data_IF_434626825186
#
_entry.id   IF_434626825186
#
_cell.length_a   1.000
_cell.length_b   1.000
_cell.length_c   1.000
_cell.angle_alpha   90.00
_cell.angle_beta   90.00
_cell.angle_gamma   90.00
#
_symmetry.space_group_name_H-M   'P 1'
#
loop_
_entity.id
_entity.type
_entity.pdbx_description
1 polymer ?
#
# COMPACT_ATOMS: atom_id res chain seq x y z
N UNK A 1 4.74 13.14 -0.94
CA UNK A 1 4.71 11.76 0.08
C UNK A 1 5.27 12.41 1.10
N UNK A 2 4.61 12.05 2.44
CA UNK A 2 5.76 11.74 3.71
C UNK A 2 6.84 10.61 3.15
N UNK A 3 7.67 10.84 3.47
CA UNK A 3 8.79 10.19 3.15
C UNK A 3 9.03 8.54 3.99
N UNK A 4 9.14 7.72 3.35
CA UNK A 4 8.98 6.11 3.78
C UNK A 4 7.58 5.49 3.88
N UNK A 5 6.51 6.67 3.71
CA UNK A 5 5.15 5.91 3.36
C UNK A 5 5.12 4.76 2.16
N UNK A 6 4.63 3.67 2.80
CA UNK A 6 3.98 2.91 1.73
C UNK A 6 2.85 3.14 0.97
N UNK A 7 2.17 3.84 1.60
CA UNK A 7 0.82 4.04 1.42
C UNK A 7 0.88 5.65 0.77
N UNK A 8 1.71 6.54 0.68
CA UNK A 8 2.16 7.22 -0.22
C UNK A 8 1.24 8.36 0.55
N UNK A 9 1.43 8.78 1.74
CA UNK A 9 0.57 9.65 2.38
C UNK A 9 0.63 10.93 1.96
N UNK A 10 -0.62 11.67 2.17
CA UNK A 10 -0.49 13.58 1.76
C UNK A 10 0.09 13.57 2.93
N UNK A 11 1.31 14.83 3.18
CA UNK A 11 1.63 15.37 4.55
C UNK A 11 0.32 16.27 5.05
N UNK A 12 -0.27 16.34 4.12
CA UNK A 12 -1.90 17.30 4.71
C UNK A 12 -2.61 16.17 5.35
N UNK A 13 -2.80 15.23 4.71
CA UNK A 13 -4.22 14.17 5.04
C UNK A 13 -3.61 13.09 4.84
N UNK A 14 -2.66 12.68 6.11
CA UNK A 14 -2.24 11.33 6.66
C UNK A 14 -3.10 9.89 6.74
N UNK A 15 -3.36 9.50 5.43
CA UNK A 15 -3.93 7.93 6.04
C UNK A 15 -3.90 6.64 6.60
N UNK A 16 -2.24 6.14 7.27
CA UNK A 16 -1.67 5.34 7.34
C UNK A 16 -0.98 5.74 8.67
N UNK A 17 -0.81 5.02 9.42
CA UNK A 17 -0.69 4.75 11.31
C UNK A 17 0.64 5.72 11.02
N UNK A 18 2.01 5.30 9.98
CA UNK A 18 3.02 5.77 9.53
C UNK A 18 3.03 7.18 9.30
N UNK A 19 2.09 7.63 8.26
CA UNK A 19 1.92 9.25 8.52
C UNK A 19 1.74 9.62 9.25
N UNK A 20 0.49 9.41 10.14
CA UNK A 20 -0.07 10.25 10.92
C UNK A 20 0.90 10.26 12.48
N UNK A 21 1.99 9.64 12.33
CA UNK A 21 2.69 9.70 13.25
C UNK A 21 4.35 10.27 13.32
N UNK A 22 4.44 10.41 12.17
CA UNK A 22 5.90 11.25 11.52
C UNK A 22 5.29 12.55 11.79
N UNK A 23 3.76 12.71 11.33
CA UNK A 23 3.64 14.48 11.34
C UNK A 23 3.18 14.41 12.57
N UNK A 24 2.42 14.10 13.55
CA UNK A 24 2.62 14.22 15.02
C UNK A 24 4.06 14.57 15.54
N UNK A 25 5.00 14.12 15.08
CA UNK A 25 6.13 13.72 15.88
C UNK A 25 7.35 14.93 15.47
N UNK A 26 7.11 15.10 13.86
CA UNK A 26 7.88 15.84 13.52
C UNK A 26 7.50 17.35 12.56
N UNK A 27 5.78 17.84 13.18
CA UNK A 27 5.48 18.89 11.90
C UNK A 27 5.57 19.12 10.88
N UNK A 28 5.81 20.64 10.59
CA UNK A 28 6.49 21.14 9.67
C UNK A 28 7.69 20.85 9.70
N UNK A 29 8.69 19.63 10.04
CA UNK A 29 10.28 19.26 9.71
C UNK A 29 9.76 18.02 9.34
N UNK A 30 8.70 17.52 9.32
CA UNK A 30 8.75 16.04 8.85
C UNK A 30 9.37 15.95 7.10
N UNK A 31 9.98 14.70 6.99
CA UNK A 31 10.33 15.13 5.67
C UNK A 31 9.60 14.20 4.55
N UNK A 32 10.00 14.93 3.26
CA UNK A 32 8.68 14.69 2.21
C UNK A 32 9.71 13.90 1.18
N UNK A 33 8.87 13.04 0.15
CA UNK A 33 10.06 13.09 -0.98
C UNK A 33 8.98 12.92 -2.08
N UNK A 34 9.66 13.10 -3.13
CA UNK A 34 9.02 13.44 -4.24
C UNK A 34 8.82 11.48 -5.29
N UNK A 35 7.74 11.39 -5.54
CA UNK A 35 7.96 9.68 -6.22
C UNK A 35 8.00 9.91 -7.76
N UNK A 36 8.83 9.40 -8.36
CA UNK A 36 9.12 9.43 -9.89
C UNK A 36 7.85 8.72 -11.02
N UNK A 37 7.90 8.86 -11.52
CA UNK A 37 6.69 8.25 -12.69
C UNK A 37 6.44 6.75 -12.66
N UNK A 38 7.72 6.59 -12.53
CA UNK A 38 8.09 5.07 -12.17
C UNK A 38 7.48 4.05 -11.41
N UNK A 39 7.36 4.89 -10.41
CA UNK A 39 7.00 4.70 -8.75
C UNK A 39 5.42 5.00 -8.82
N UNK A 40 4.94 5.50 -9.40
CA UNK A 40 3.65 5.72 -9.57
C UNK A 40 2.85 4.98 -10.62
N UNK A 41 3.15 4.28 -11.55
CA UNK A 41 2.39 3.53 -12.34
C UNK A 41 2.36 2.34 -12.08
N UNK A 42 1.54 1.30 -11.85
CA UNK A 42 1.77 -0.30 -12.32
C UNK A 42 0.62 -0.57 -13.11
N UNK A 43 1.55 -1.83 -13.94
CA UNK A 43 0.43 -2.63 -14.27
C UNK A 43 0.59 -3.98 -14.21
N UNK A 44 -0.65 -4.80 -14.20
CA UNK A 44 -0.57 -5.97 -13.99
C UNK A 44 -1.10 -7.07 -14.88
N UNK A 45 -1.04 -7.95 -15.51
CA UNK A 45 -1.46 -8.38 -15.96
C UNK A 45 -2.20 -9.45 -15.54
N UNK A 46 -3.80 -10.16 -15.76
CA UNK A 46 -4.79 -10.39 -15.38
C UNK A 46 -4.65 -11.85 -15.78
N UNK A 47 -4.34 -12.84 -15.12
CA UNK A 47 -4.09 -14.14 -15.67
C UNK A 47 -5.06 -15.44 -14.18
N UNK A 48 -5.24 -16.34 -14.64
CA UNK A 48 -6.04 -17.47 -13.46
C UNK A 48 -5.42 -17.51 -12.14
N UNK A 49 -4.11 -17.15 -12.56
CA UNK A 49 -3.50 -17.31 -10.79
C UNK A 49 -2.91 -16.04 -10.16
N UNK A 50 -3.28 -15.08 -10.28
CA UNK A 50 -3.51 -13.94 -9.80
C UNK A 50 -4.30 -13.93 -8.54
N UNK A 51 -4.03 -13.80 -7.34
CA UNK A 51 -4.67 -13.90 -6.13
C UNK A 51 -5.41 -12.65 -5.58
N UNK A 52 -6.44 -12.28 -4.59
CA UNK A 52 -6.67 -11.39 -3.65
C UNK A 52 -5.22 -10.96 -2.98
N UNK A 53 -4.60 -11.60 -2.22
CA UNK A 53 -3.28 -11.23 -1.95
C UNK A 53 -2.78 -10.42 -2.89
N UNK A 54 -1.99 -10.73 -4.21
CA UNK A 54 -1.16 -9.87 -4.94
C UNK A 54 -2.23 -8.61 -5.24
N UNK A 55 -3.00 -8.29 -5.11
CA UNK A 55 -4.03 -6.92 -5.24
C UNK A 55 -4.22 -6.35 -4.22
N UNK A 56 -4.50 -6.88 -3.10
CA UNK A 56 -4.87 -6.11 -2.03
C UNK A 56 -4.02 -6.55 -0.64
N UNK A 57 -3.69 -7.40 -0.58
CA UNK A 57 -2.57 -7.66 0.05
C UNK A 57 -3.30 -8.81 1.32
N UNK A 58 -1.94 -8.90 2.21
CA UNK A 58 -2.58 -10.25 3.09
C UNK A 58 -1.97 -9.93 4.45
N UNK A 59 -2.07 -10.37 5.82
CA UNK A 59 -1.81 -10.16 6.92
C UNK A 59 -0.80 -11.40 7.14
N UNK A 60 0.43 -10.75 7.85
CA UNK A 60 1.73 -11.56 8.15
C UNK A 60 1.50 -12.28 9.63
N UNK A 61 0.95 -13.41 9.53
CA UNK A 61 0.87 -14.69 10.84
C UNK A 61 1.94 -14.59 11.18
N UNK A 62 3.27 -14.68 11.04
CA UNK A 62 4.10 -14.45 12.10
C UNK A 62 4.16 -12.93 12.80
N UNK A 63 3.71 -12.21 12.53
CA UNK A 63 3.68 -10.86 13.35
C UNK A 63 2.37 -11.06 14.04
N UNK A 64 1.61 -11.40 13.56
CA UNK A 64 0.15 -11.44 14.39
C UNK A 64 0.17 -12.58 15.51
N UNK A 65 0.96 -13.66 15.10
CA UNK A 65 1.39 -14.30 16.46
C UNK A 65 2.28 -14.03 17.13
N UNK A 66 3.21 -13.25 17.27
CA UNK A 66 3.98 -12.32 18.05
C UNK A 66 3.63 -11.26 18.74
N UNK A 67 1.84 -11.29 18.89
CA UNK A 67 1.01 -10.54 19.81
C UNK A 67 0.53 -9.34 18.68
N UNK A 68 0.59 -9.19 17.75
CA UNK A 68 0.59 -8.02 17.16
C UNK A 68 -1.35 -7.85 16.85
N UNK A 69 -1.86 -7.21 16.55
CA UNK A 69 -3.13 -7.35 16.52
C UNK A 69 -3.87 -7.57 14.77
N UNK A 70 -5.20 -8.00 14.26
CA UNK A 70 -5.23 -7.74 13.06
C UNK A 70 -5.40 -6.36 12.68
N UNK A 71 -5.79 -5.27 13.67
CA UNK A 71 -5.78 -3.91 13.67
C UNK A 71 -4.71 -2.85 13.51
N UNK A 72 -3.59 -3.96 13.54
CA UNK A 72 -2.40 -2.80 13.85
C UNK A 72 -1.85 -3.26 12.28
N UNK A 73 -1.34 -1.91 11.79
CA UNK A 73 -0.74 -2.10 10.30
C UNK A 73 0.78 -2.96 10.33
N UNK A 74 1.01 -3.19 11.38
CA UNK A 74 2.52 -4.02 11.28
C UNK A 74 2.23 -5.43 10.64
N UNK A 75 1.26 -5.79 10.66
CA UNK A 75 0.77 -7.01 10.83
C UNK A 75 0.30 -7.29 9.13
N UNK A 76 0.18 -6.04 8.59
CA UNK A 76 -0.09 -6.00 6.81
C UNK A 76 0.83 -5.90 6.04
N UNK A 77 0.32 -6.77 4.75
CA UNK A 77 1.42 -6.77 3.91
C UNK A 77 0.73 -6.00 2.46
N UNK A 78 0.89 -4.83 2.04
CA UNK A 78 0.28 -4.20 0.95
C UNK A 78 0.12 -5.15 -0.26
N UNK A 79 -0.55 -4.84 -0.95
CA UNK A 79 -0.44 -6.20 -2.37
C UNK A 79 -0.39 -4.40 -3.57
N UNK A 80 -0.35 -5.12 -4.75
CA UNK A 80 -0.50 -3.71 -5.54
C UNK A 80 -1.32 -2.53 -5.67
N UNK A 81 -2.80 -3.09 -5.16
CA UNK A 81 -3.36 -1.64 -5.93
C UNK A 81 -3.36 -0.90 -4.43
N UNK A 82 -2.59 -1.17 -2.62
CA UNK A 82 -2.42 -0.16 -1.95
C UNK A 82 -1.16 0.94 -2.52
N UNK A 83 -0.46 -0.17 -2.92
CA UNK A 83 1.35 0.69 -3.52
C UNK A 83 0.97 1.65 -4.54
N UNK A 84 -0.17 1.60 -5.46
CA UNK A 84 -0.65 2.36 -6.59
C UNK A 84 -1.16 3.75 -6.04
N UNK A 85 -1.61 3.82 -4.45
CA UNK A 85 -2.12 4.98 -4.02
C UNK A 85 -1.46 6.29 -4.36
N UNK A 86 -2.15 7.20 -4.84
CA UNK A 86 -2.03 8.38 -5.43
C UNK A 86 -0.80 8.40 -6.74
N UNK A 87 -1.24 7.04 -7.36
CA UNK A 87 -0.89 7.00 -8.96
C UNK A 87 -1.73 6.15 -9.93
N UNK A 88 -1.46 5.19 -10.46
CA UNK A 88 -1.93 5.29 -11.75
C UNK A 88 -1.80 3.62 -11.37
N UNK A 89 -2.96 2.56 -11.53
CA UNK A 89 -3.11 0.81 -11.32
C UNK A 89 -3.61 0.30 -13.27
N UNK A 90 -3.18 -0.30 -13.65
CA UNK A 90 -3.70 -0.79 -14.67
C UNK A 90 -3.62 -2.21 -14.71
N UNK A 91 -4.79 -2.94 -15.20
CA UNK A 91 -5.13 -4.23 -15.17
C UNK A 91 -5.21 -5.02 -16.57
N UNK A 92 -4.41 -5.56 -17.23
CA UNK A 92 -4.60 -5.72 -18.51
C UNK A 92 -5.55 -7.04 -18.58
N UNK A 93 -5.86 -7.28 -19.57
CA UNK A 93 -6.32 -8.64 -19.81
C UNK A 93 -7.68 -8.90 -18.70
N UNK A 94 -8.42 -7.90 -18.24
CA UNK A 94 -9.39 -8.40 -17.61
C UNK A 94 -10.32 -9.60 -17.29
N UNK A 95 -10.72 -9.76 -19.15
CA UNK A 95 -11.75 -10.93 -18.57
C UNK A 95 -10.71 -12.48 -17.84
N UNK A 96 -9.47 -12.14 -17.92
CA UNK A 96 -8.78 -13.47 -17.26
C UNK A 96 -8.53 -13.62 -16.44
N UNK A 97 -8.96 -12.71 -15.34
CA UNK A 97 -9.30 -12.42 -14.00
C UNK A 97 -10.06 -13.81 -13.16
N UNK A 98 -9.65 -14.06 -12.25
CA UNK A 98 -10.71 -14.91 -11.52
C UNK A 98 -12.08 -14.81 -11.04
N UNK A 99 -13.11 -15.24 -11.62
CA UNK A 99 -14.62 -14.26 -11.25
C UNK A 99 -15.01 -13.97 -10.16
N UNK A 100 -13.65 -14.25 -9.00
CA UNK A 100 -13.98 -14.63 -7.38
C UNK A 100 -13.46 -13.34 -7.07
N UNK A 101 -12.49 -12.56 -8.06
CA UNK A 101 -11.25 -11.42 -7.49
C UNK A 101 -12.42 -10.14 -8.36
#
# INVERSE_FOLDING_TARGET
>A
IVAGSELRDDPFHPISHYGRQQLAQQGDKCPLEWIPREQRYHEKLATPDVTIADLIGEIDLIKHAGGKTLASEEVLHYGLIPRSHRGIFCMNELPDLAPKI
#
